data_IF_805469943157
#
_entry.id   IF_805469943157
#
_cell.length_a   1.000
_cell.length_b   1.000
_cell.length_c   1.000
_cell.angle_alpha   90.00
_cell.angle_beta   90.00
_cell.angle_gamma   90.00
#
_symmetry.space_group_name_H-M   'P 1'
#
loop_
_entity.id
_entity.type
_entity.pdbx_description
1 polymer ?
#
# COMPACT_ATOMS: atom_id res chain seq x y z
N UNK A 1 -39.89 0.05 -18.79
CA UNK A 1 -38.29 -0.28 -18.52
C UNK A 1 -37.76 -1.02 -17.14
N UNK A 2 -37.37 -1.83 -17.18
CA UNK A 2 -36.92 -2.90 -16.56
C UNK A 2 -35.77 -1.77 -15.74
N UNK A 3 -35.87 -1.30 -14.60
CA UNK A 3 -34.39 -0.81 -14.18
C UNK A 3 -33.43 -1.27 -14.31
N UNK A 4 -32.54 -0.79 -14.81
CA UNK A 4 -30.61 -1.74 -14.87
C UNK A 4 -29.99 -1.38 -13.20
N UNK A 5 -29.84 -2.44 -12.68
CA UNK A 5 -29.05 -2.34 -11.85
C UNK A 5 -27.49 -1.99 -12.32
N UNK A 6 -26.59 -1.39 -11.62
CA UNK A 6 -25.39 -1.27 -12.09
C UNK A 6 -24.27 -0.72 -10.84
N UNK A 7 -23.19 -1.06 -10.96
CA UNK A 7 -22.36 -0.48 -10.63
C UNK A 7 -21.83 0.56 -10.46
N UNK A 8 -20.97 1.57 -10.16
CA UNK A 8 -20.26 2.42 -10.00
C UNK A 8 -19.62 2.88 -11.35
N UNK A 9 -19.05 1.84 -11.72
CA UNK A 9 -18.34 1.77 -12.64
C UNK A 9 -18.92 1.23 -14.16
N UNK A 10 -20.54 1.70 -13.73
CA UNK A 10 -21.13 1.32 -15.26
C UNK A 10 -21.79 -0.61 -15.78
N UNK A 11 -21.13 -1.47 -14.30
CA UNK A 11 -21.12 -3.07 -14.92
C UNK A 11 -22.45 -3.25 -14.54
N UNK A 12 -23.34 -3.83 -15.49
CA UNK A 12 -24.81 -4.24 -15.32
C UNK A 12 -25.24 -5.63 -14.15
N UNK A 13 -25.60 -5.46 -13.35
CA UNK A 13 -25.60 -6.48 -12.09
C UNK A 13 -26.97 -7.12 -12.60
N UNK A 14 -26.84 -8.80 -13.10
CA UNK A 14 -27.86 -9.16 -13.00
C UNK A 14 -28.87 -9.62 -11.35
N UNK A 15 -30.69 -9.40 -11.62
CA UNK A 15 -30.92 -9.80 -10.35
C UNK A 15 -30.65 -11.26 -9.52
N UNK A 16 -30.03 -12.30 -10.33
CA UNK A 16 -29.61 -13.60 -10.20
C UNK A 16 -28.46 -13.91 -11.51
N UNK A 17 -27.80 -14.39 -11.00
CA UNK A 17 -26.14 -15.50 -11.09
C UNK A 17 -26.78 -17.00 -11.48
N UNK A 18 -26.69 -17.90 -11.91
CA UNK A 18 -27.62 -18.78 -11.94
C UNK A 18 -26.29 -20.15 -12.45
N UNK A 19 -25.63 -19.81 -13.21
CA UNK A 19 -23.92 -20.56 -13.22
C UNK A 19 -22.85 -19.55 -13.16
N UNK A 20 -22.55 -20.47 -12.41
CA UNK A 20 -20.39 -19.98 -11.60
C UNK A 20 -19.65 -20.15 -13.36
N UNK A 21 -19.29 -19.15 -13.21
CA UNK A 21 -17.78 -19.26 -14.16
C UNK A 21 -16.92 -20.26 -14.02
N UNK A 22 -16.56 -21.15 -14.15
CA UNK A 22 -15.79 -22.20 -13.96
C UNK A 22 -14.04 -21.55 -13.46
N UNK A 23 -13.62 -21.40 -12.34
CA UNK A 23 -12.40 -21.06 -12.27
C UNK A 23 -11.00 -22.36 -12.16
N UNK A 24 -11.11 -22.76 -13.23
CA UNK A 24 -9.87 -24.06 -13.25
C UNK A 24 -8.29 -23.65 -12.92
N UNK A 25 -8.21 -22.46 -12.40
CA UNK A 25 -6.51 -21.94 -12.02
C UNK A 25 -6.98 -22.26 -10.65
N UNK A 26 -5.17 -22.58 -10.47
CA UNK A 26 -4.93 -23.07 -8.94
C UNK A 26 -4.32 -21.39 -8.10
N UNK A 27 -4.39 -21.45 -6.73
CA UNK A 27 -3.64 -20.41 -5.89
C UNK A 27 -2.45 -20.73 -6.29
N UNK A 28 -1.35 -19.60 -6.54
CA UNK A 28 0.26 -19.74 -6.22
C UNK A 28 0.27 -20.44 -7.91
N UNK A 29 -0.46 -20.27 -8.51
CA UNK A 29 0.18 -20.99 -10.01
C UNK A 29 -0.24 -19.81 -10.99
N UNK A 30 0.43 -19.43 -11.81
CA UNK A 30 -0.22 -18.38 -13.31
C UNK A 30 -1.26 -18.70 -13.31
N UNK A 31 -2.74 -17.79 -13.59
CA UNK A 31 -1.94 -16.21 -13.71
C UNK A 31 -2.07 -15.48 -12.05
N UNK A 32 -2.35 -16.25 -11.24
CA UNK A 32 -2.34 -16.15 -9.61
C UNK A 32 -4.33 -15.44 -9.41
N UNK A 33 -4.98 -15.48 -10.26
CA UNK A 33 -6.44 -14.62 -9.60
C UNK A 33 -6.81 -14.84 -8.28
N UNK A 34 -6.42 -16.34 -7.87
CA UNK A 34 -7.07 -17.71 -6.67
C UNK A 34 -5.84 -16.84 -5.95
N UNK A 35 -5.06 -15.79 -5.96
CA UNK A 35 -3.82 -15.89 -4.84
C UNK A 35 -2.31 -15.96 -5.66
N UNK A 36 -2.08 -15.47 -4.47
CA UNK A 36 -0.25 -15.69 -5.18
C UNK A 36 0.72 -16.65 -4.24
N UNK A 37 0.20 -17.34 -3.03
CA UNK A 37 0.02 -18.39 -2.79
C UNK A 37 -0.70 -19.34 -2.90
N UNK A 38 0.13 -20.57 -2.56
CA UNK A 38 -0.70 -22.09 -2.93
C UNK A 38 -1.73 -22.00 -1.93
N UNK A 39 -1.48 -21.43 -0.27
CA UNK A 39 -1.88 -21.85 1.05
C UNK A 39 -2.17 -20.16 1.36
N UNK A 40 -2.38 -18.97 1.08
CA UNK A 40 -2.52 -18.00 1.48
C UNK A 40 -2.35 -17.52 3.12
N UNK A 41 -3.79 -17.64 3.60
CA UNK A 41 -4.39 -16.72 5.02
C UNK A 41 -4.04 -18.45 6.12
N UNK A 42 -3.99 -19.70 5.28
CA UNK A 42 -3.57 -20.94 5.86
C UNK A 42 -2.14 -20.85 6.60
N UNK A 43 -1.37 -20.44 5.88
CA UNK A 43 0.05 -20.50 5.95
C UNK A 43 0.36 -19.37 6.50
N UNK A 44 -0.06 -18.11 6.36
CA UNK A 44 0.36 -16.77 7.13
C UNK A 44 -0.35 -15.45 6.50
N UNK A 45 -1.29 -15.08 7.89
CA UNK A 45 -2.41 -13.64 7.54
C UNK A 45 -1.49 -12.58 7.12
N UNK A 46 -2.27 -11.66 6.62
CA UNK A 46 -2.16 -10.54 6.02
C UNK A 46 -1.16 -9.73 7.12
N UNK A 47 -0.34 -8.75 6.92
CA UNK A 47 0.31 -7.68 7.56
C UNK A 47 -0.81 -6.76 7.79
N UNK A 48 -0.75 -7.22 9.46
CA UNK A 48 -2.07 -6.07 10.13
C UNK A 48 -1.31 -4.56 9.86
N UNK A 49 -1.07 -3.21 9.08
CA UNK A 49 -0.17 -2.39 8.73
C UNK A 49 -0.91 -1.24 8.98
N UNK A 50 -1.11 -0.50 10.67
CA UNK A 50 -1.52 0.87 10.93
C UNK A 50 -0.57 1.53 10.54
N UNK A 51 -1.50 2.96 9.73
CA UNK A 51 -0.62 4.09 9.29
C UNK A 51 -0.44 5.61 10.72
N UNK A 52 0.45 5.53 10.76
CA UNK A 52 0.76 6.31 11.80
C UNK A 52 2.03 6.76 11.77
N UNK A 53 2.38 8.39 12.56
CA UNK A 53 2.85 9.18 12.40
C UNK A 53 2.23 10.81 12.16
N UNK A 54 2.58 11.43 13.74
CA UNK A 54 1.89 12.83 13.10
C UNK A 54 2.68 14.01 14.29
N UNK A 55 2.87 14.99 14.05
CA UNK A 55 3.52 15.73 15.46
C UNK A 55 5.20 15.73 14.91
N UNK A 56 5.83 15.10 16.22
CA UNK A 56 7.24 15.12 15.94
C UNK A 56 7.51 13.99 16.05
N UNK A 57 9.20 13.55 15.89
CA UNK A 57 9.44 12.39 16.06
C UNK A 57 8.80 11.28 17.18
N UNK A 58 9.18 11.79 18.18
CA UNK A 58 9.34 11.42 19.69
C UNK A 58 7.66 10.69 20.06
N UNK A 59 6.91 11.34 19.36
CA UNK A 59 5.48 11.23 19.72
C UNK A 59 4.99 10.25 18.80
N UNK A 60 5.38 10.24 17.16
CA UNK A 60 5.21 9.26 16.38
C UNK A 60 5.77 8.06 16.60
N UNK A 61 7.26 8.15 17.23
CA UNK A 61 7.76 6.69 18.38
C UNK A 61 6.98 6.54 19.13
N UNK A 62 6.44 7.07 20.22
CA UNK A 62 5.44 6.53 21.43
C UNK A 62 4.17 5.95 20.35
N UNK A 63 3.53 6.62 19.73
CA UNK A 63 2.21 5.73 19.22
C UNK A 63 3.03 4.23 18.01
N UNK A 64 3.87 4.21 17.29
CA UNK A 64 4.49 3.03 17.28
C UNK A 64 5.01 1.93 18.18
N UNK A 65 5.53 2.24 19.35
CA UNK A 65 5.53 1.49 20.06
C UNK A 65 4.49 1.01 20.89
N UNK A 66 3.70 1.83 21.09
CA UNK A 66 1.98 1.23 21.31
C UNK A 66 1.41 0.57 20.45
N UNK A 67 1.69 0.47 19.31
CA UNK A 67 0.57 -0.19 18.10
C UNK A 67 1.34 -1.29 17.83
N UNK A 68 2.53 -1.37 18.01
CA UNK A 68 3.60 -2.78 18.14
C UNK A 68 2.75 -3.73 19.10
N UNK A 69 2.66 -2.95 20.71
CA UNK A 69 2.13 -3.43 21.70
C UNK A 69 0.61 -4.00 21.83
N UNK A 70 -0.49 -3.41 21.16
CA UNK A 70 -1.52 -3.61 20.40
C UNK A 70 -1.36 -5.16 19.25
N UNK A 71 -0.30 -5.93 18.90
CA UNK A 71 -0.44 -6.25 17.74
C UNK A 71 -0.47 -6.09 16.55
N UNK A 72 0.23 -5.34 15.59
CA UNK A 72 0.62 -4.45 14.89
C UNK A 72 1.82 -5.34 14.25
N UNK A 73 1.97 -5.75 13.35
CA UNK A 73 3.20 -7.00 12.46
C UNK A 73 4.06 -6.22 11.73
N UNK A 74 4.16 -4.72 11.30
CA UNK A 74 4.45 -3.63 10.83
C UNK A 74 4.24 -2.66 10.95
N UNK A 75 5.09 -1.45 10.29
CA UNK A 75 5.15 0.00 10.72
C UNK A 75 4.72 0.64 9.43
N UNK A 76 4.17 1.79 9.02
CA UNK A 76 3.85 2.75 7.94
C UNK A 76 3.79 4.01 8.71
N UNK A 77 5.12 4.26 8.32
CA UNK A 77 5.39 5.89 8.47
C UNK A 77 4.54 6.97 7.70
N UNK A 78 3.29 7.40 7.90
CA UNK A 78 2.83 8.97 7.66
C UNK A 78 4.29 10.29 7.58
N UNK A 79 4.75 10.92 6.65
CA UNK A 79 5.27 12.61 6.84
C UNK A 79 4.41 13.38 6.54
N UNK A 80 5.13 14.66 7.08
CA UNK A 80 4.02 15.89 7.01
C UNK A 80 4.30 16.33 5.35
N UNK A 81 3.60 17.14 5.33
CA UNK A 81 3.70 17.85 3.63
C UNK A 81 5.33 18.45 3.73
N UNK A 82 5.81 18.84 4.27
CA UNK A 82 7.21 19.50 4.28
C UNK A 82 8.19 18.47 3.76
N UNK A 83 7.89 17.52 4.77
CA UNK A 83 9.14 16.33 4.01
C UNK A 83 8.40 15.63 2.93
N UNK A 84 7.48 15.55 2.37
CA UNK A 84 6.99 15.17 1.44
C UNK A 84 7.16 16.01 -0.16
N UNK A 85 7.45 16.93 0.26
CA UNK A 85 8.19 17.78 -0.80
C UNK A 85 9.39 18.38 -0.83
N UNK A 86 9.69 18.28 -0.45
CA UNK A 86 11.08 17.98 0.01
C UNK A 86 11.82 19.87 0.55
N UNK A 87 10.65 20.53 1.51
CA UNK A 87 11.43 20.93 2.18
C UNK A 87 11.76 21.11 4.40
N UNK A 88 12.54 21.60 4.43
CA UNK A 88 12.69 21.66 5.85
C UNK A 88 11.69 21.68 6.48
N UNK A 89 11.81 21.90 7.82
CA UNK A 89 10.84 22.40 8.76
C UNK A 89 11.08 23.89 8.90
N UNK A 90 11.99 24.14 8.54
CA UNK A 90 12.48 26.16 8.70
C UNK A 90 12.20 26.42 7.73
N UNK A 91 11.68 26.25 6.42
CA UNK A 91 11.75 26.86 4.72
C UNK A 91 10.61 27.77 4.69
N UNK A 92 10.71 28.73 4.39
CA UNK A 92 9.39 29.49 4.37
C UNK A 92 7.92 28.76 3.82
N UNK A 93 7.96 28.36 2.83
CA UNK A 93 7.33 27.26 2.15
C UNK A 93 6.75 26.36 3.33
N UNK A 94 7.15 25.41 4.47
CA UNK A 94 6.83 25.01 5.94
C UNK A 94 5.73 25.62 6.70
N UNK A 95 5.44 26.71 6.96
CA UNK A 95 4.92 27.24 7.83
C UNK A 95 3.40 27.13 7.66
N UNK A 96 3.01 26.65 8.72
CA UNK A 96 2.22 25.80 9.47
C UNK A 96 1.34 24.39 8.97
N UNK A 97 2.60 23.51 8.29
CA UNK A 97 2.35 22.41 7.78
C UNK A 97 3.61 21.40 9.10
N UNK A 98 4.30 21.97 9.27
CA UNK A 98 5.14 21.07 9.84
C UNK A 98 4.55 20.17 11.15
N UNK A 99 4.20 19.15 10.90
CA UNK A 99 4.34 17.64 11.81
C UNK A 99 2.67 17.47 12.15
N UNK A 100 2.23 18.41 11.27
CA UNK A 100 0.54 18.44 11.25
C UNK A 100 -0.37 16.98 10.48
N UNK A 101 0.34 16.78 9.42
CA UNK A 101 -0.62 15.54 8.80
C UNK A 101 0.13 14.00 8.60
N UNK A 102 1.69 14.36 9.68
CA UNK A 102 2.76 13.12 9.57
C UNK A 102 3.90 13.57 10.32
N UNK A 103 4.64 13.04 10.28
CA UNK A 103 5.98 13.43 11.09
C UNK A 103 6.73 14.22 10.27
N UNK A 104 7.45 15.38 11.10
CA UNK A 104 8.52 16.16 10.04
C UNK A 104 9.56 15.07 10.64
N UNK A 105 10.59 15.26 8.85
CA UNK A 105 11.75 14.55 9.11
C UNK A 105 12.61 15.40 8.38
N UNK A 106 13.58 16.18 8.51
CA UNK A 106 14.59 16.92 8.06
C UNK A 106 16.11 15.96 7.79
N UNK A 107 16.22 15.64 8.87
CA UNK A 107 17.66 14.91 9.02
C UNK A 107 17.54 13.20 9.18
N UNK A 108 18.78 13.10 9.59
CA UNK A 108 19.08 11.43 10.12
C UNK A 108 18.51 11.06 11.56
N UNK A 109 19.13 12.67 12.33
CA UNK A 109 18.55 12.72 13.42
C UNK A 109 17.16 12.13 13.97
N UNK A 110 16.58 12.83 13.27
CA UNK A 110 14.51 12.69 13.36
C UNK A 110 14.57 11.15 13.07
N UNK A 111 14.98 10.55 12.11
CA UNK A 111 14.65 9.25 11.64
C UNK A 111 15.35 8.43 13.14
N UNK A 112 16.43 8.75 13.36
CA UNK A 112 17.19 7.74 14.75
C UNK A 112 15.75 8.25 16.09
N UNK A 113 15.35 9.36 16.30
CA UNK A 113 14.29 9.95 17.65
C UNK A 113 13.16 8.85 17.06
N UNK A 114 12.54 8.78 15.67
CA UNK A 114 11.04 8.58 15.01
C UNK A 114 11.18 6.92 15.09
N UNK A 115 12.26 5.78 14.96
CA UNK A 115 12.67 4.79 15.61
C UNK A 115 13.89 4.05 16.79
N UNK A 116 13.78 5.01 17.86
CA UNK A 116 14.03 4.63 19.33
C UNK A 116 13.57 3.50 19.21
N UNK A 117 14.60 2.40 19.52
CA UNK A 117 13.94 1.53 20.67
C UNK A 117 13.25 0.51 19.47
N UNK A 118 13.65 0.77 18.35
CA UNK A 118 12.91 -0.13 17.00
C UNK A 118 14.20 -0.58 16.49
N UNK A 119 14.70 -2.07 16.38
CA UNK A 119 15.58 -2.39 15.44
C UNK A 119 15.04 -2.43 14.01
N UNK A 120 15.69 -2.06 12.75
CA UNK A 120 15.11 -1.86 11.91
C UNK A 120 15.43 -3.11 11.14
N UNK A 121 16.04 -4.12 11.22
CA UNK A 121 16.27 -5.40 10.82
C UNK A 121 15.47 -6.54 11.30
N UNK A 122 14.53 -5.86 12.28
CA UNK A 122 13.49 -6.98 12.48
C UNK A 122 11.87 -6.85 12.68
N UNK A 123 12.22 -5.50 11.73
CA UNK A 123 10.49 -5.23 11.66
C UNK A 123 10.50 -5.21 10.16
N UNK A 124 9.35 -4.88 9.72
CA UNK A 124 8.84 -4.27 8.01
C UNK A 124 8.20 -2.86 8.36
N UNK A 125 9.06 -2.39 7.76
CA UNK A 125 8.26 -0.77 7.66
C UNK A 125 8.43 0.15 6.10
N UNK A 126 6.96 0.56 5.97
CA UNK A 126 6.28 1.10 4.67
C UNK A 126 6.06 2.65 4.86
N UNK A 127 7.09 3.00 4.43
CA UNK A 127 6.91 5.09 4.30
C UNK A 127 6.12 5.21 2.95
N UNK A 128 5.07 5.69 3.19
CA UNK A 128 4.30 6.44 2.32
C UNK A 128 5.07 7.82 1.99
N UNK A 129 5.95 7.64 0.90
CA UNK A 129 6.87 9.19 0.31
C UNK A 129 7.03 8.42 -1.26
N UNK A 130 6.94 9.66 -1.75
CA UNK A 130 7.18 9.74 -3.33
C UNK A 130 8.06 10.71 -3.57
N UNK A 131 8.52 11.96 -3.73
CA UNK A 131 9.60 12.62 -4.34
C UNK A 131 10.29 13.07 -3.71
N UNK A 132 10.45 12.64 -2.61
CA UNK A 132 11.67 12.66 -1.70
C UNK A 132 12.41 11.12 -1.29
N UNK A 133 11.34 10.36 -2.06
CA UNK A 133 11.27 8.80 -1.16
C UNK A 133 13.28 8.21 -1.53
N UNK A 134 13.69 8.45 -2.38
CA UNK A 134 15.47 8.29 -2.54
C UNK A 134 16.02 8.82 -1.07
N UNK A 135 16.01 9.92 -0.11
CA UNK A 135 16.54 10.62 0.83
C UNK A 135 16.00 9.87 1.71
N UNK A 136 14.83 9.70 2.23
CA UNK A 136 14.15 8.82 3.22
C UNK A 136 14.37 7.76 3.41
N UNK A 137 14.43 6.73 2.00
CA UNK A 137 15.50 5.51 1.85
C UNK A 137 16.93 5.57 2.64
N UNK A 138 17.83 6.58 1.71
CA UNK A 138 19.40 6.47 2.34
C UNK A 138 19.31 7.08 4.05
N UNK A 139 18.14 7.58 4.69
CA UNK A 139 18.26 7.76 6.00
C UNK A 139 18.39 6.55 6.44
N UNK A 140 16.95 5.45 5.92
CA UNK A 140 16.29 4.47 6.91
C UNK A 140 17.70 3.43 7.02
N UNK A 141 18.25 3.69 5.64
CA UNK A 141 19.44 2.90 5.43
C UNK A 141 20.57 2.98 6.10
N UNK A 142 21.00 4.40 6.39
CA UNK A 142 22.04 4.66 7.53
C UNK A 142 22.20 4.89 8.50
N UNK A 143 20.29 4.89 9.26
CA UNK A 143 19.99 4.49 10.68
C UNK A 143 20.39 2.50 10.59
N UNK A 144 19.83 1.87 10.14
CA UNK A 144 20.18 0.51 9.80
C UNK A 144 21.13 0.18 9.80
N UNK A 145 22.52 0.87 8.81
CA UNK A 145 24.21 1.20 9.86
C UNK A 145 24.51 1.20 10.53
N UNK A 146 23.93 2.18 10.97
CA UNK A 146 23.87 2.53 12.20
C UNK A 146 23.93 2.14 13.97
N UNK A 147 22.29 1.41 13.67
CA UNK A 147 22.00 -0.24 14.14
C UNK A 147 22.77 -1.13 14.43
N UNK A 148 23.70 -1.07 13.42
CA UNK A 148 24.22 -2.45 13.14
C UNK A 148 23.99 -4.08 12.41
N UNK A 149 22.60 -3.51 11.83
CA UNK A 149 22.30 -4.14 10.74
C UNK A 149 22.75 -4.55 9.46
N UNK A 150 22.54 -5.86 8.67
CA UNK A 150 23.37 -6.22 7.75
C UNK A 150 21.76 -5.79 6.76
N UNK A 151 22.01 -4.44 5.61
CA UNK A 151 21.04 -3.75 5.05
C UNK A 151 20.29 -4.51 4.01
N UNK A 152 21.39 -6.46 3.82
CA UNK A 152 20.62 -7.05 3.11
C UNK A 152 19.10 -8.24 3.91
N UNK A 153 19.46 -7.76 4.73
CA UNK A 153 18.02 -8.27 5.90
C UNK A 153 16.99 -7.21 5.89
N UNK A 154 17.24 -6.14 5.93
CA UNK A 154 16.11 -5.25 6.20
C UNK A 154 15.15 -5.20 5.17
N UNK A 155 13.54 -5.23 5.48
CA UNK A 155 12.82 -5.71 4.68
C UNK A 155 12.08 -3.97 5.12
N UNK A 156 11.14 -3.68 3.59
CA UNK A 156 10.53 -2.42 4.02
C UNK A 156 9.44 -2.19 2.48
N UNK A 157 8.99 -1.09 2.54
CA UNK A 157 8.22 -0.61 1.18
C UNK A 157 8.55 1.21 0.88
N UNK A 158 8.95 1.44 0.27
CA UNK A 158 8.69 3.45 0.02
C UNK A 158 7.35 3.18 -1.29
N UNK A 159 6.74 4.11 -0.99
CA UNK A 159 5.56 4.11 -1.97
C UNK A 159 6.07 4.24 -3.26
N UNK A 160 6.92 5.48 -3.46
CA UNK A 160 8.08 5.83 -4.78
C UNK A 160 7.15 6.08 -6.37
N UNK A 161 5.86 6.06 -6.19
CA UNK A 161 4.72 6.15 -7.31
C UNK A 161 4.85 7.63 -7.71
N UNK A 162 5.68 8.54 -8.81
CA UNK A 162 5.46 9.47 -8.98
C UNK A 162 4.38 9.88 -10.06
N UNK A 163 4.02 8.88 -11.07
CA UNK A 163 2.99 8.70 -11.73
C UNK A 163 1.75 9.37 -11.20
N UNK A 164 1.12 8.80 -10.47
CA UNK A 164 -0.40 8.99 -9.20
C UNK A 164 -0.24 10.04 -8.40
N UNK A 165 1.10 10.74 -8.36
CA UNK A 165 1.59 12.13 -7.38
C UNK A 165 1.36 13.39 -8.66
N UNK A 166 1.20 13.29 -10.12
CA UNK A 166 0.85 14.14 -11.13
C UNK A 166 -0.48 14.25 -11.53
N UNK A 167 -1.49 12.72 -11.37
CA UNK A 167 -2.37 12.43 -11.95
C UNK A 167 -3.47 12.86 -10.34
N UNK A 168 -3.58 12.59 -9.48
CA UNK A 168 -4.27 12.23 -8.01
C UNK A 168 -3.78 12.98 -6.73
N UNK A 169 -2.79 12.78 -6.57
CA UNK A 169 -2.13 13.25 -5.24
C UNK A 169 -1.16 14.69 -4.60
N UNK A 170 -0.93 15.22 -5.72
CA UNK A 170 -0.24 16.54 -5.66
C UNK A 170 1.47 16.52 -4.95
N UNK A 171 1.61 15.71 -4.64
CA UNK A 171 3.22 15.75 -3.81
C UNK A 171 4.41 15.62 -4.87
N UNK A 172 4.57 16.53 -6.14
CA UNK A 172 5.72 15.92 -6.60
C UNK A 172 6.80 17.21 -6.54
N UNK A 173 7.94 17.26 -6.96
CA UNK A 173 8.82 18.20 -7.01
C UNK A 173 9.35 18.37 -8.32
N UNK A 174 10.20 17.26 -8.90
CA UNK A 174 10.65 17.23 -10.10
C UNK A 174 9.55 17.08 -11.56
N UNK A 175 9.63 17.74 -12.94
CA UNK A 175 9.29 17.42 -14.19
C UNK A 175 9.47 15.36 -14.29
N UNK A 176 8.27 14.86 -14.55
CA UNK A 176 7.77 13.43 -15.04
C UNK A 176 9.34 12.78 -15.44
N UNK A 177 9.77 13.17 -16.09
CA UNK A 177 11.14 12.70 -17.03
C UNK A 177 12.15 12.60 -15.65
N UNK A 178 12.62 13.61 -15.09
CA UNK A 178 13.83 13.18 -13.93
C UNK A 178 12.96 12.56 -13.00
N UNK A 179 12.30 13.18 -12.17
CA UNK A 179 11.51 11.33 -11.23
C UNK A 179 11.19 9.93 -11.49
N UNK A 180 10.85 9.95 -13.28
CA UNK A 180 11.43 8.20 -13.60
C UNK A 180 12.77 8.10 -13.20
N UNK A 181 13.80 8.92 -13.92
CA UNK A 181 15.08 8.81 -13.47
C UNK A 181 15.15 7.71 -11.99
N UNK A 182 14.95 8.81 -11.42
CA UNK A 182 15.30 8.55 -9.59
C UNK A 182 14.55 7.17 -9.24
N UNK A 183 13.41 7.05 -9.80
CA UNK A 183 12.64 5.55 -9.34
C UNK A 183 13.78 4.49 -9.75
N UNK A 184 13.70 4.68 -10.97
CA UNK A 184 14.60 3.33 -11.92
C UNK A 184 16.20 3.91 -11.45
N UNK A 185 17.03 4.85 -10.96
CA UNK A 185 17.98 4.46 -10.08
C UNK A 185 17.79 3.94 -8.28
N UNK A 186 16.78 3.88 -7.97
CA UNK A 186 16.49 3.09 -6.62
C UNK A 186 16.08 1.60 -6.71
N UNK A 187 15.49 1.43 -8.09
CA UNK A 187 15.41 0.17 -8.34
C UNK A 187 16.72 -0.85 -8.77
N UNK A 188 17.33 -0.29 -9.46
CA UNK A 188 18.90 -0.75 -10.13
C UNK A 188 19.59 -0.75 -8.25
N UNK A 189 19.96 -0.03 -7.26
CA UNK A 189 20.39 0.04 -6.55
C UNK A 189 19.85 -0.88 -5.44
N UNK A 190 18.40 -1.01 -4.65
CA UNK A 190 18.22 -1.98 -4.22
C UNK A 190 18.38 -3.64 -4.77
N UNK A 191 18.49 -3.31 -5.95
CA UNK A 191 18.54 -4.94 -6.48
C UNK A 191 19.98 -5.34 -6.20
N UNK A 192 20.67 -4.59 -5.86
CA UNK A 192 21.92 -5.17 -5.52
C UNK A 192 22.74 -5.25 -3.72
N UNK A 193 21.84 -3.69 -3.36
CA UNK A 193 22.47 -3.88 -2.18
C UNK A 193 21.14 -3.65 -0.73
N UNK A 194 20.52 -3.69 -1.08
CA UNK A 194 18.72 -3.67 -0.52
C UNK A 194 18.15 -4.76 -0.93
N UNK A 195 18.07 -6.12 -0.98
CA UNK A 195 17.38 -6.77 -2.19
C UNK A 195 16.38 -7.60 -1.07
N UNK A 196 15.46 -7.29 -0.40
CA UNK A 196 14.57 -7.51 0.47
C UNK A 196 13.49 -6.39 0.68
N UNK A 197 13.91 -5.44 0.15
CA UNK A 197 13.29 -3.88 0.52
C UNK A 197 12.17 -3.89 -1.08
N UNK A 198 10.73 -3.42 -1.24
CA UNK A 198 9.87 -3.39 -1.95
C UNK A 198 9.99 -1.87 -2.42
N UNK A 199 10.81 -1.81 -3.52
CA UNK A 199 11.54 -0.27 -4.24
C UNK A 199 9.99 0.49 -4.56
N UNK A 200 8.69 0.45 -4.75
CA UNK A 200 7.94 1.02 -5.04
C UNK A 200 6.73 0.21 -4.58
N UNK A 201 5.59 1.67 -4.69
CA UNK A 201 4.48 0.59 -4.15
C UNK A 201 2.85 1.34 -5.57
N UNK A 202 2.86 0.90 -5.92
CA UNK A 202 2.30 1.11 -7.71
C UNK A 202 0.86 1.05 -6.93
N UNK A 203 0.03 3.00 -6.80
CA UNK A 203 -0.82 3.01 -6.34
C UNK A 203 -1.82 3.82 -6.80
N UNK A 204 -3.05 2.92 -6.95
CA UNK A 204 -4.69 2.74 -7.39
C UNK A 204 -5.82 3.67 -6.02
N UNK A 205 -4.96 3.69 -4.61
CA UNK A 205 -5.84 4.47 -3.52
C UNK A 205 -5.93 5.47 -4.03
N UNK A 206 -5.11 6.63 -4.14
CA UNK A 206 -4.85 8.56 -4.46
C UNK A 206 -5.81 8.37 -6.01
N UNK A 207 -5.80 7.24 -6.57
CA UNK A 207 -6.83 7.57 -7.94
C UNK A 207 -8.00 7.53 -7.47
N UNK A 208 -8.54 6.23 -6.73
CA UNK A 208 -9.59 6.33 -5.97
C UNK A 208 -10.22 7.18 -5.52
N UNK A 209 -9.33 7.64 -4.09
CA UNK A 209 -10.03 8.64 -3.57
C UNK A 209 -9.82 9.94 -4.11
N UNK A 210 -9.16 10.33 -4.97
CA UNK A 210 -9.83 11.65 -6.21
C UNK A 210 -10.90 11.74 -6.92
N UNK A 211 -11.57 10.01 -6.71
CA UNK A 211 -13.00 9.98 -7.80
C UNK A 211 -13.38 9.27 -8.41
N UNK A 212 -12.47 8.31 -8.82
CA UNK A 212 -12.30 7.28 -9.94
C UNK A 212 -12.97 6.18 -9.42
N UNK A 213 -13.26 5.51 -10.92
CA UNK A 213 -14.19 3.98 -10.36
C UNK A 213 -13.33 2.83 -10.14
N UNK A 214 -13.52 1.98 -9.94
CA UNK A 214 -13.09 0.69 -9.62
C UNK A 214 -12.43 0.15 -11.25
N UNK A 215 -12.83 -0.02 -12.12
CA UNK A 215 -12.20 0.31 -13.36
C UNK A 215 -11.02 0.75 -13.62
N UNK A 216 -11.23 1.90 -13.52
CA UNK A 216 -10.22 3.23 -13.83
C UNK A 216 -9.34 3.61 -12.84
N UNK A 217 -9.33 3.11 -11.38
CA UNK A 217 -8.58 2.59 -10.48
C UNK A 217 -7.43 1.66 -11.07
N UNK A 218 -7.92 0.16 -11.27
CA UNK A 218 -7.78 -0.81 -11.94
C UNK A 218 -6.19 -0.21 -13.42
N UNK A 219 -7.26 0.28 -14.58
CA UNK A 219 -6.84 0.52 -15.81
C UNK A 219 -5.46 1.30 -15.56
N UNK A 220 -5.59 2.65 -14.60
CA UNK A 220 -4.45 3.72 -14.44
C UNK A 220 -3.27 2.90 -13.55
N UNK A 221 -3.68 2.19 -12.40
CA UNK A 221 -2.66 1.85 -11.84
C UNK A 221 -1.60 0.45 -12.28
N UNK A 222 -2.00 -0.27 -13.16
CA UNK A 222 -1.75 -1.46 -14.10
C UNK A 222 -1.45 -0.50 -15.76
N UNK A 223 -1.59 0.75 -16.08
CA UNK A 223 -0.46 1.37 -16.83
C UNK A 223 0.57 1.86 -16.25
N UNK A 224 0.47 2.90 -15.24
CA UNK A 224 1.71 3.57 -14.49
C UNK A 224 2.94 2.26 -14.27
N UNK A 225 2.34 1.08 -13.55
CA UNK A 225 3.08 -0.13 -13.81
C UNK A 225 3.72 -0.67 -15.10
N UNK A 226 3.17 -0.90 -15.64
CA UNK A 226 3.56 -1.10 -17.36
C UNK A 226 4.46 -0.01 -17.87
N UNK A 227 4.58 1.47 -17.25
CA UNK A 227 5.28 2.27 -17.39
C UNK A 227 6.75 2.47 -17.16
N UNK A 228 6.78 1.94 -15.69
CA UNK A 228 7.81 1.73 -14.64
C UNK A 228 8.43 0.46 -15.24
N UNK A 229 7.55 -0.40 -15.76
CA UNK A 229 8.55 -1.75 -16.63
C UNK A 229 9.17 -1.28 -17.21
N UNK A 230 8.66 -0.56 -18.38
CA UNK A 230 9.28 -0.09 -19.63
C UNK A 230 10.35 0.46 -19.09
N UNK A 231 10.32 1.83 -18.46
CA UNK A 231 11.00 2.78 -18.32
C UNK A 231 12.90 1.94 -17.64
N UNK A 232 12.26 0.75 -16.84
CA UNK A 232 13.48 -0.02 -15.86
C UNK A 232 14.12 -0.68 -16.98
N UNK A 233 13.12 -1.44 -18.23
CA UNK A 233 13.72 -2.02 -19.48
C UNK A 233 14.58 -1.41 -20.08
N UNK A 234 14.19 -0.48 -20.55
CA UNK A 234 15.01 1.00 -21.17
C UNK A 234 16.27 1.08 -20.45
N UNK A 235 16.61 1.28 -19.47
CA UNK A 235 18.01 1.61 -18.55
C UNK A 235 18.64 -0.02 -18.18
N UNK A 236 18.26 -1.31 -19.00
CA UNK A 236 18.96 -2.56 -18.94
C UNK A 236 18.79 -3.26 -17.92
N UNK A 237 17.83 -2.85 -16.98
CA UNK A 237 17.43 -3.39 -15.42
C UNK A 237 16.37 -4.99 -16.19
N UNK A 238 16.55 -6.46 -15.22
CA UNK A 238 16.50 -7.55 -15.42
C UNK A 238 15.21 -7.42 -14.60
N UNK A 239 14.06 -7.31 -15.72
CA UNK A 239 12.62 -7.53 -15.41
C UNK A 239 12.56 -9.11 -14.22
N UNK A 240 13.19 -10.32 -14.29
CA UNK A 240 13.11 -11.17 -13.27
C UNK A 240 14.26 -11.11 -12.32
N UNK A 241 14.68 -9.47 -11.70
CA UNK A 241 15.45 -9.09 -10.36
C UNK A 241 14.57 -8.13 -10.34
N UNK A 242 14.36 -7.12 -11.08
CA UNK A 242 13.71 -5.79 -10.25
C UNK A 242 11.64 -5.96 -10.13
N UNK A 243 11.55 -6.56 -11.09
CA UNK A 243 9.90 -7.32 -10.64
C UNK A 243 9.74 -7.88 -9.54
N UNK A 244 11.04 -8.48 -9.07
CA UNK A 244 10.11 -9.06 -7.93
C UNK A 244 9.84 -8.36 -6.25
N UNK A 245 10.53 -7.18 -6.58
CA UNK A 245 10.18 -6.14 -5.59
C UNK A 245 8.79 -5.01 -5.81
N UNK A 246 8.58 -4.89 -6.97
CA UNK A 246 7.44 -4.29 -7.12
C UNK A 246 6.54 -5.04 -6.56
N UNK A 247 5.36 -3.81 -5.51
CA UNK A 247 4.41 -4.04 -4.97
C UNK A 247 3.25 -3.14 -5.15
N UNK A 248 2.04 -3.15 -5.39
CA UNK A 248 0.99 -2.29 -5.21
C UNK A 248 0.23 -1.85 -3.70
N UNK A 249 -0.59 -0.95 -4.42
CA UNK A 249 -1.45 -0.38 -3.07
C UNK A 249 -2.78 0.20 -4.11
N UNK A 250 -3.94 -0.39 -3.27
CA UNK A 250 -5.29 -0.14 -3.66
C UNK A 250 -6.04 0.32 -3.10
N UNK A 251 -7.44 0.60 -3.42
CA UNK A 251 -8.25 1.17 -2.33
C UNK A 251 -9.50 0.03 -2.15
N UNK A 252 -9.82 -0.20 -0.95
CA UNK A 252 -10.94 -1.07 -0.97
C UNK A 252 -12.78 -0.21 -0.65
N UNK A 253 -13.40 0.24 -1.70
CA UNK A 253 -14.31 0.81 -1.91
C UNK A 253 -16.28 0.34 -1.36
N UNK A 254 -16.99 1.07 -1.14
CA UNK A 254 -18.40 0.19 -0.58
C UNK A 254 -19.18 -1.05 -1.20
N UNK A 255 -18.53 -1.14 -2.52
CA UNK A 255 -19.24 -1.94 -3.47
C UNK A 255 -18.70 -3.62 -3.18
N UNK A 256 -18.67 -4.17 -2.47
CA UNK A 256 -18.35 -5.33 -1.41
C UNK A 256 -17.73 -6.18 -2.72
N UNK A 257 -18.46 -6.95 -3.55
CA UNK A 257 -17.91 -7.92 -4.68
C UNK A 257 -17.65 -7.68 -5.67
N UNK A 258 -17.31 -6.12 -6.21
CA UNK A 258 -16.63 -4.84 -7.17
C UNK A 258 -15.48 -5.21 -6.93
N UNK A 259 -14.95 -5.26 -5.72
CA UNK A 259 -14.11 -4.81 -4.93
C UNK A 259 -13.23 -5.76 -5.00
N UNK A 260 -13.34 -7.23 -4.43
CA UNK A 260 -12.66 -8.14 -4.47
C UNK A 260 -12.72 -8.76 -6.24
N UNK A 261 -13.98 -8.70 -7.12
CA UNK A 261 -13.83 -8.74 -8.10
C UNK A 261 -11.98 -7.91 -9.05
N UNK A 262 -12.28 -6.85 -8.44
CA UNK A 262 -11.19 -5.89 -8.78
C UNK A 262 -9.75 -6.47 -8.58
N UNK A 263 -9.44 -7.04 -7.17
CA UNK A 263 -7.63 -7.09 -6.91
C UNK A 263 -7.95 -8.59 -7.85
N UNK A 264 -8.94 -9.45 -7.64
CA UNK A 264 -8.66 -10.61 -8.19
C UNK A 264 -8.32 -10.84 -10.03
N UNK A 265 -8.85 -9.66 -10.58
CA UNK A 265 -8.51 -9.19 -11.96
C UNK A 265 -6.87 -8.54 -12.10
N UNK A 266 -6.69 -7.84 -11.18
CA UNK A 266 -5.35 -6.97 -11.08
C UNK A 266 -4.56 -8.12 -11.27
N UNK A 267 -4.76 -9.12 -10.41
CA UNK A 267 -3.16 -10.08 -10.07
C UNK A 267 -3.06 -11.04 -12.07
N UNK A 268 -4.48 -11.13 -12.21
CA UNK A 268 -4.67 -11.88 -13.57
C UNK A 268 -3.99 -10.95 -14.87
N UNK A 269 -4.47 -9.55 -14.66
CA UNK A 269 -3.59 -8.98 -15.95
C UNK A 269 -2.46 -8.19 -15.89
N UNK A 270 -1.57 -8.47 -13.98
CA UNK A 270 -0.74 -7.97 -14.23
C UNK A 270 0.59 -9.07 -14.15
N UNK A 271 0.07 -10.56 -14.23
CA UNK A 271 0.59 -11.91 -14.62
C UNK A 271 1.02 -11.65 -16.34
N UNK A 272 0.11 -11.20 -16.77
CA UNK A 272 0.21 -11.28 -18.01
C UNK A 272 0.75 -10.34 -19.14
N UNK A 273 0.79 -9.13 -18.13
CA UNK A 273 1.37 -7.54 -18.51
C UNK A 273 2.66 -8.08 -18.65
N UNK A 274 3.14 -8.20 -17.35
CA UNK A 274 4.61 -8.99 -16.95
C UNK A 274 5.29 -9.83 -18.24
N UNK A 275 4.28 -11.14 -18.45
CA UNK A 275 4.92 -12.29 -19.08
C UNK A 275 4.88 -11.30 -20.88
N UNK A 276 4.19 -10.76 -20.88
CA UNK A 276 4.44 -10.20 -22.01
C UNK A 276 5.95 -8.95 -22.97
N UNK A 277 5.86 -9.13 -21.48
CA UNK A 277 7.34 -8.24 -21.09
C UNK A 277 8.32 -9.13 -21.43
N UNK A 278 8.75 -9.95 -20.98
CA UNK A 278 9.17 -11.34 -21.11
C UNK A 278 10.25 -11.59 -19.87
N UNK A 279 9.00 -11.23 -18.55
CA UNK A 279 9.32 -12.01 -17.45
C UNK A 279 9.50 -13.68 -17.20
N UNK A 280 9.84 -14.23 -16.93
CA UNK A 280 10.01 -15.67 -16.70
C UNK A 280 9.78 -16.58 -15.79
N UNK A 281 10.10 -15.33 -14.41
CA UNK A 281 10.54 -16.12 -13.03
C UNK A 281 8.94 -15.53 -12.54
N UNK A 282 8.45 -16.90 -11.95
CA UNK A 282 6.78 -16.63 -11.24
C UNK A 282 6.97 -15.54 -9.94
N UNK A 283 7.93 -15.04 -9.48
CA UNK A 283 7.91 -14.38 -8.79
C UNK A 283 7.92 -12.62 -9.00
N UNK A 284 8.39 -12.36 -10.18
CA UNK A 284 8.44 -11.16 -11.34
C UNK A 284 6.69 -10.99 -11.68
N UNK A 285 6.14 -12.28 -12.00
CA UNK A 285 4.85 -12.05 -12.48
C UNK A 285 3.41 -11.87 -11.47
N UNK A 286 3.79 -11.96 -10.16
CA UNK A 286 3.08 -12.00 -9.03
C UNK A 286 2.47 -10.35 -8.75
N UNK A 287 1.40 -9.94 -8.78
CA UNK A 287 1.36 -8.74 -8.14
C UNK A 287 0.46 -8.96 -6.56
N UNK A 288 1.77 -8.38 -5.61
CA UNK A 288 1.15 -8.19 -4.22
C UNK A 288 1.26 -6.96 -3.98
N UNK A 289 -0.03 -6.59 -3.02
CA UNK A 289 -0.37 -5.45 -2.65
C UNK A 289 -0.61 -5.27 -1.33
N UNK A 290 -0.88 -4.07 -0.89
CA UNK A 290 -1.13 -3.30 0.34
C UNK A 290 -2.59 -2.89 0.00
N UNK A 291 -3.52 -2.94 1.12
CA UNK A 291 -4.98 -2.27 0.68
C UNK A 291 -5.20 -1.35 1.90
N UNK A 292 -6.05 -0.22 1.56
CA UNK A 292 -6.64 0.71 2.41
C UNK A 292 -8.40 0.74 2.03
N UNK A 293 -8.82 0.56 3.56
CA UNK A 293 -10.37 0.73 3.00
C UNK A 293 -10.58 2.29 2.61
N UNK A 294 -11.63 2.62 2.15
CA UNK A 294 -11.96 3.65 1.32
C UNK A 294 -12.01 4.87 1.99
N UNK A 295 -11.04 6.19 2.23
CA UNK A 295 -11.13 7.04 3.57
C UNK A 295 -12.56 8.34 3.13
N UNK A 296 -12.14 8.74 1.46
CA UNK A 296 -13.73 9.06 0.74
C UNK A 296 -15.24 8.80 1.32
N UNK A 297 -15.19 7.38 1.71
CA UNK A 297 -16.52 6.74 2.27
C UNK A 297 -16.80 7.02 3.44
N UNK A 298 -15.65 7.49 4.15
CA UNK A 298 -16.43 8.03 5.93
C UNK A 298 -16.96 8.86 6.25
N UNK A 299 -17.81 8.91 7.22
CA UNK A 299 -18.97 10.20 7.02
C UNK A 299 -18.35 11.06 8.52
N UNK A 300 -18.46 12.67 8.59
CA UNK A 300 -18.04 13.16 9.83
C UNK A 300 -19.10 12.76 10.76
N UNK A 301 -20.48 13.43 10.17
CA UNK A 301 -21.84 12.79 10.83
C UNK A 301 -21.89 11.06 10.95
N UNK A 302 -22.46 11.22 12.35
CA UNK A 302 -22.36 9.51 12.81
C UNK A 302 -21.29 8.57 12.75
N UNK A 303 -20.62 9.33 12.93
CA UNK A 303 -18.87 8.52 12.56
C UNK A 303 -18.69 6.73 13.53
N UNK A 304 -19.07 6.85 14.21
CA UNK A 304 -19.56 5.21 14.93
C UNK A 304 -20.04 4.33 13.46
N UNK A 305 -20.96 5.13 12.40
CA UNK A 305 -21.51 4.17 11.26
C UNK A 305 -20.41 3.63 10.90
N UNK A 306 -18.75 4.00 10.31
CA UNK A 306 -17.78 3.88 10.22
C UNK A 306 -17.18 2.63 10.69
N UNK A 307 -17.55 2.61 11.60
CA UNK A 307 -16.93 0.72 12.05
C UNK A 307 -17.26 -0.09 11.08
N UNK A 308 -19.14 0.13 10.72
CA UNK A 308 -19.56 -1.16 10.23
C UNK A 308 -19.27 -0.98 8.01
N UNK A 309 -18.75 0.61 7.90
CA UNK A 309 -17.99 0.52 6.62
C UNK A 309 -16.94 0.18 6.54
N UNK A 310 -16.04 0.20 7.46
CA UNK A 310 -14.29 -0.51 7.56
C UNK A 310 -14.56 -1.61 7.47
N UNK A 311 -15.65 -2.32 8.40
CA UNK A 311 -15.69 -3.29 8.77
C UNK A 311 -16.17 -4.59 7.14
N UNK A 312 -17.04 -4.39 6.54
CA UNK A 312 -17.44 -4.32 5.13
C UNK A 312 -16.00 -4.65 4.08
N UNK A 313 -15.59 -3.23 4.34
CA UNK A 313 -14.59 -2.93 2.70
C UNK A 313 -12.84 -4.12 3.45
N UNK A 314 -12.57 -3.66 4.84
CA UNK A 314 -11.54 -4.86 5.18
C UNK A 314 -12.12 -6.31 4.75
N UNK A 315 -13.70 -6.85 5.17
CA UNK A 315 -13.85 -8.25 4.94
C UNK A 315 -13.78 -8.32 3.15
N UNK A 316 -13.65 -7.52 2.55
CA UNK A 316 -14.18 -7.78 0.91
C UNK A 316 -12.67 -7.50 0.73
N UNK A 317 -11.29 -6.56 1.09
CA UNK A 317 -10.18 -6.83 1.02
C UNK A 317 -9.07 -8.19 1.44
N UNK A 318 -9.80 -8.84 2.43
CA UNK A 318 -9.15 -9.85 2.82
C UNK A 318 -9.59 -11.19 1.51
N UNK A 319 -11.12 -10.78 1.67
CA UNK A 319 -11.47 -11.91 0.23
C UNK A 319 -10.65 -11.72 -1.02
N UNK A 320 -10.31 -10.68 -1.36
CA UNK A 320 -9.59 -10.05 -2.44
C UNK A 320 -8.15 -10.82 -2.40
N UNK A 321 -7.60 -11.21 -1.16
CA UNK A 321 -6.81 -11.56 -1.25
C UNK A 321 -4.61 -10.61 -1.00
N UNK A 322 -5.65 -9.81 -0.30
CA UNK A 322 -4.43 -9.00 -0.26
C UNK A 322 -3.38 -9.28 0.86
N UNK A 323 -1.94 -8.42 0.74
CA UNK A 323 -0.84 -8.72 1.41
C UNK A 323 -0.38 -8.02 2.61
N UNK A 324 -1.34 -6.88 2.81
CA UNK A 324 -1.41 -5.85 4.54
C UNK A 324 -2.51 -5.04 3.52
N UNK A 325 -2.73 -5.19 5.42
CA UNK A 325 -4.26 -4.34 5.26
C UNK A 325 -3.97 -2.82 6.57
N UNK A 326 -4.39 -1.77 6.10
CA UNK A 326 -4.88 -0.73 7.06
C UNK A 326 -5.95 -0.30 6.57
N UNK A 327 -7.30 -0.65 7.70
CA UNK A 327 -8.08 -0.25 8.04
C UNK A 327 -8.14 1.26 9.09
N UNK A 328 -8.99 2.14 7.83
CA UNK A 328 -9.12 3.38 8.50
C UNK A 328 -10.15 3.58 10.17
N UNK A 329 -9.78 4.61 11.25
CA UNK A 329 -10.21 5.02 12.20
C UNK A 329 -12.02 5.28 12.15
N UNK A 330 -12.59 5.27 12.86
CA UNK A 330 -14.11 5.87 12.83
C UNK A 330 -14.14 7.47 12.95
N UNK A 331 -13.10 8.08 12.82
CA UNK A 331 -12.67 9.47 12.83
C UNK A 331 -12.09 9.88 11.63
N UNK A 332 -11.65 8.99 11.07
CA UNK A 332 -11.18 9.62 9.65
C UNK A 332 -11.65 11.03 8.88
N UNK A 333 -12.82 11.28 8.85
CA UNK A 333 -13.46 12.31 8.62
C UNK A 333 -13.39 13.54 9.01
N UNK A 334 -12.91 13.27 10.36
CA UNK A 334 -12.58 14.90 11.28
C UNK A 334 -10.80 15.17 11.24
N UNK A 335 -10.63 14.23 12.04
CA UNK A 335 -9.20 14.54 11.91
C UNK A 335 -8.15 13.47 11.87
N UNK A 336 -6.69 13.14 11.99
CA UNK A 336 -6.19 11.89 12.24
C UNK A 336 -6.47 11.10 13.49
N UNK A 337 -6.21 9.61 13.24
CA UNK A 337 -7.34 8.83 14.23
C UNK A 337 -6.40 8.77 15.85
N UNK A 338 -7.42 9.36 16.75
CA UNK A 338 -7.66 9.01 18.34
C UNK A 338 -6.90 7.32 18.57
N UNK A 339 -6.08 7.28 19.78
CA UNK A 339 -5.53 5.78 20.43
C UNK A 339 -7.19 5.23 20.34
N UNK A 340 -8.26 5.31 20.67
CA UNK A 340 -9.18 4.55 20.40
C UNK A 340 -9.86 4.39 19.62
N UNK A 341 -9.75 4.94 18.29
CA UNK A 341 -10.25 4.93 17.24
C UNK A 341 -9.27 4.08 16.11
N UNK A 342 -7.83 4.30 16.20
CA UNK A 342 -6.82 3.03 15.67
C UNK A 342 -6.99 1.59 16.85
N UNK A 343 -7.69 1.78 17.39
CA UNK A 343 -7.49 0.16 17.90
C UNK A 343 -8.75 -0.36 18.13
N UNK A 344 -9.88 0.24 17.53
CA UNK A 344 -11.05 -0.43 17.16
C UNK A 344 -10.69 -0.75 15.76
N UNK A 345 -10.25 -0.20 15.03
CA UNK A 345 -9.65 -0.25 13.42
C UNK A 345 -8.61 -1.53 13.21
N UNK A 346 -8.03 -1.67 14.26
CA UNK A 346 -6.93 -2.99 14.39
C UNK A 346 -8.01 -4.16 14.66
N UNK A 347 -8.80 -3.96 15.83
CA UNK A 347 -9.43 -5.22 16.24
C UNK A 347 -10.41 -5.24 15.48
N UNK A 348 -11.01 -4.38 14.13
CA UNK A 348 -11.68 -5.37 13.10
C UNK A 348 -11.19 -6.08 11.81
N UNK A 349 -9.83 -5.87 11.67
CA UNK A 349 -8.52 -6.91 11.27
C UNK A 349 -8.27 -8.06 11.52
N UNK A 350 -7.95 -8.11 13.58
CA UNK A 350 -8.31 -9.21 14.06
C UNK A 350 -9.23 -10.10 14.37
N UNK A 351 -10.81 -9.42 15.02
CA UNK A 351 -11.50 -10.15 15.13
C UNK A 351 -12.26 -11.09 12.99
N UNK A 352 -11.63 -10.35 11.99
CA UNK A 352 -11.78 -11.14 10.49
C UNK A 352 -11.00 -12.22 10.63
N UNK A 353 -9.60 -11.52 10.83
CA UNK A 353 -9.04 -12.88 10.73
C UNK A 353 -8.86 -14.17 11.94
N UNK A 354 -9.49 -14.41 13.25
CA UNK A 354 -9.48 -15.09 13.85
C UNK A 354 -11.11 -15.64 14.41
N UNK A 355 -11.44 -14.56 14.28
CA UNK A 355 -13.54 -15.43 14.56
C UNK A 355 -14.15 -15.83 13.55
N UNK A 356 -13.43 -14.99 11.49
CA UNK A 356 -14.99 -15.07 10.99
C UNK A 356 -14.90 -16.45 10.61
N UNK A 357 -13.87 -16.91 10.52
CA UNK A 357 -13.57 -18.38 9.31
C UNK A 357 -12.62 -17.78 7.96
N UNK A 358 -12.79 -16.96 7.59
CA UNK A 358 -12.71 -16.48 6.37
C UNK A 358 -11.07 -17.08 5.83
N UNK A 359 -10.40 -17.36 6.74
CA UNK A 359 -8.84 -17.38 6.23
C UNK A 359 -8.61 -18.80 6.08
N UNK A 360 -9.75 -19.64 6.64
CA UNK A 360 -9.81 -21.45 6.13
C UNK A 360 -9.72 -21.88 4.95
N UNK A 361 -10.08 -20.83 3.98
CA UNK A 361 -9.75 -21.24 2.50
C UNK A 361 -9.37 -20.48 1.74
N UNK A 362 -9.02 -20.37 0.51
CA UNK A 362 -7.90 -19.95 -0.19
C UNK A 362 -9.18 -19.34 -1.50
N UNK A 363 -9.12 -18.45 -1.53
CA UNK A 363 -10.70 -17.70 -2.58
C UNK A 363 -11.76 -18.02 -2.41
N UNK A 364 -12.77 -18.03 -1.41
CA UNK A 364 -13.61 -19.23 -0.70
C UNK A 364 -15.03 -18.49 -2.48
#
# INVERSE_FOLDING_TARGET
MESKFETTSGLEIKEVYCTAVPLLENPGTFPFTRGIQKDMYRGRLWTMRQYAGFSTAEESNKRYHYLLSQGTTGLSVAFDLPTQIGYDSDHEMSDGEVGKVGVAIDSLRDMEELFAGIFLQNITTSMTINATASILLAMYIALAKKQGADIRQISGTIQNDILKEYAARGTYIYPPKASMRIITDIFEYCSKEVPKWNTISISGYHIREAGSTAVQELAFTLANGKAYLTAALEKGLDINVFAKRLSFFFNCHNNFFEEIAKFRAARRMWANITRSLGANDEKAQMLRFHTQTGGSTLTAQQPLNNIVRVANQAMAAVLGGTQSLHTNGYDEALSLPTEAAAKVALRTQQIIAFESGITDTVDP
#
